data_IF_433844642722
#
_entry.id   IF_433844642722
#
_cell.length_a   1.000
_cell.length_b   1.000
_cell.length_c   1.000
_cell.angle_alpha   90.00
_cell.angle_beta   90.00
_cell.angle_gamma   90.00
#
_symmetry.space_group_name_H-M   'P 1'
#
loop_
_entity.id
_entity.type
_entity.pdbx_description
1 polymer ?
#
# COMPACT_ATOMS: atom_id res chain seq x y z
N UNK A 1 3.09 -3.44 12.64
CA UNK A 1 3.32 -2.40 11.71
C UNK A 1 3.55 -2.40 10.48
N UNK A 2 2.53 -1.90 8.98
CA UNK A 2 2.86 -2.39 7.79
C UNK A 2 3.49 -1.15 7.27
N UNK A 3 4.91 -1.01 6.66
CA UNK A 3 5.01 -0.21 5.87
C UNK A 3 5.05 -0.25 4.21
N UNK A 4 4.25 0.55 3.61
CA UNK A 4 3.96 0.26 2.38
C UNK A 4 4.65 2.07 1.76
N UNK A 5 4.91 2.16 -0.03
CA UNK A 5 5.17 2.89 -0.77
C UNK A 5 4.08 3.80 -0.52
N UNK A 6 4.60 5.54 -0.13
CA UNK A 6 3.81 6.51 0.32
C UNK A 6 2.57 6.82 -0.58
N UNK A 7 2.79 6.75 -2.09
CA UNK A 7 1.58 6.72 -2.73
C UNK A 7 0.31 5.31 -3.41
N UNK A 8 0.63 3.97 -3.06
CA UNK A 8 0.04 3.10 -2.75
C UNK A 8 -0.51 2.91 -1.63
N UNK A 9 0.31 3.60 -0.10
CA UNK A 9 -0.26 3.45 0.90
C UNK A 9 -1.52 4.50 1.10
N UNK A 10 -1.13 5.26 0.83
CA UNK A 10 -2.48 6.76 0.64
C UNK A 10 -3.90 6.03 -0.33
N UNK A 11 -3.20 5.20 -1.33
CA UNK A 11 -4.63 4.77 -2.01
C UNK A 11 -5.34 3.58 -1.24
N UNK A 12 -4.44 3.18 -0.28
CA UNK A 12 -5.04 1.48 0.70
C UNK A 12 -5.85 3.01 1.71
N UNK A 13 -5.26 4.05 2.29
CA UNK A 13 -5.77 4.50 3.07
C UNK A 13 -7.41 5.98 2.68
N UNK A 14 -7.12 5.94 1.86
CA UNK A 14 -8.43 6.20 1.18
C UNK A 14 -9.60 5.58 0.80
N UNK A 15 -9.03 4.08 0.22
CA UNK A 15 -10.05 3.24 0.44
C UNK A 15 -10.50 2.76 2.03
N UNK A 16 -9.54 2.40 3.19
CA UNK A 16 -10.61 1.93 4.26
C UNK A 16 -10.84 2.99 5.16
N UNK A 17 -10.64 4.52 4.70
CA UNK A 17 -11.66 5.54 5.23
C UNK A 17 -13.06 5.84 4.21
N UNK A 18 -13.39 6.13 2.95
CA UNK A 18 -14.19 5.40 2.11
C UNK A 18 -14.93 4.99 2.38
N UNK A 19 -14.90 4.01 2.08
CA UNK A 19 -15.51 2.41 2.12
C UNK A 19 -15.08 1.19 2.74
N UNK A 20 -14.32 1.30 3.94
CA UNK A 20 -13.85 0.42 4.99
C UNK A 20 -14.29 1.15 6.20
N UNK A 21 -13.52 0.03 7.29
CA UNK A 21 -14.33 0.52 8.96
C UNK A 21 -13.18 1.78 9.48
N UNK A 22 -12.58 2.69 8.25
CA UNK A 22 -11.49 3.54 9.28
C UNK A 22 -10.01 2.85 8.81
N UNK A 23 -9.06 3.86 9.66
CA UNK A 23 -7.99 3.19 10.17
C UNK A 23 -7.43 4.08 11.65
N UNK A 24 -6.37 3.00 12.01
CA UNK A 24 -5.96 3.63 13.31
C UNK A 24 -4.52 4.50 13.20
N UNK A 25 -4.02 5.09 13.95
CA UNK A 25 -2.55 5.96 13.50
C UNK A 25 -1.96 5.18 12.37
N UNK A 26 -1.94 6.37 11.53
CA UNK A 26 -0.91 6.43 10.19
C UNK A 26 0.09 7.42 10.16
N UNK A 27 1.17 7.11 9.61
CA UNK A 27 2.18 8.15 9.75
C UNK A 27 2.89 8.18 8.66
N UNK A 28 2.73 8.88 8.19
CA UNK A 28 4.05 9.20 6.39
C UNK A 28 5.41 9.72 7.25
N UNK A 29 6.52 8.60 6.81
CA UNK A 29 7.97 8.55 7.24
C UNK A 29 8.68 8.24 5.77
N UNK A 30 9.75 8.97 5.99
CA UNK A 30 10.74 9.13 4.72
C UNK A 30 10.17 8.23 3.50
N UNK A 31 8.69 8.90 3.05
CA UNK A 31 8.22 8.16 1.69
C UNK A 31 7.79 6.82 1.97
N UNK A 32 7.21 6.54 2.67
CA UNK A 32 6.62 4.88 3.07
C UNK A 32 5.50 5.77 4.23
N UNK A 33 4.45 4.88 4.30
CA UNK A 33 3.49 5.01 4.92
C UNK A 33 3.54 3.45 6.25
N UNK A 34 3.60 4.17 7.34
CA UNK A 34 3.34 3.29 8.44
C UNK A 34 1.96 3.25 8.67
N UNK A 35 1.50 2.07 8.54
CA UNK A 35 0.22 1.46 9.13
C UNK A 35 0.47 0.79 10.43
N UNK A 36 -0.51 1.16 11.14
CA UNK A 36 -0.43 0.17 12.71
C UNK A 36 -1.67 -0.43 12.39
N UNK A 37 -1.20 -1.54 13.26
CA UNK A 37 -2.11 -2.67 12.61
C UNK A 37 -2.42 -3.50 13.79
N UNK A 38 -3.65 -4.95 13.58
CA UNK A 38 -4.30 -4.86 15.37
C UNK A 38 -2.89 -6.55 15.30
N UNK A 39 -2.33 -6.82 16.17
CA UNK A 39 -1.97 -7.69 16.99
C UNK A 39 -1.38 -8.80 16.10
N UNK A 40 -0.64 -9.79 15.29
CA UNK A 40 -0.77 -11.11 14.21
C UNK A 40 -0.61 -10.66 13.07
N UNK A 41 -0.95 -9.13 13.28
CA UNK A 41 -0.96 -8.89 11.60
C UNK A 41 -0.05 -9.09 10.61
N UNK A 42 1.48 -8.76 11.46
CA UNK A 42 2.76 -8.90 10.87
C UNK A 42 2.91 -10.57 10.31
N UNK A 43 2.74 -11.49 11.02
CA UNK A 43 2.75 -12.86 10.88
C UNK A 43 1.53 -13.34 9.88
N UNK A 44 0.69 -12.99 9.50
CA UNK A 44 -0.83 -13.24 8.80
C UNK A 44 -0.68 -12.86 7.47
N UNK A 45 -0.51 -11.32 7.34
CA UNK A 45 -0.37 -10.69 5.64
C UNK A 45 0.07 -11.16 4.78
N UNK A 46 1.34 -11.33 4.95
CA UNK A 46 2.21 -11.93 4.21
C UNK A 46 1.78 -13.18 2.94
N UNK A 47 1.36 -14.05 4.07
CA UNK A 47 0.79 -15.27 3.47
C UNK A 47 -0.61 -15.43 3.15
N UNK A 48 -1.59 -14.38 3.50
CA UNK A 48 -2.50 -14.03 2.49
C UNK A 48 -2.05 -12.90 1.29
N UNK A 49 -1.44 -12.09 0.90
CA UNK A 49 -0.43 -11.76 -0.15
C UNK A 49 -0.30 -12.87 -1.15
N UNK A 50 0.67 -13.79 -0.62
CA UNK A 50 0.84 -14.84 -1.04
C UNK A 50 -0.07 -15.49 -2.23
N UNK A 51 -1.02 -15.87 -1.03
CA UNK A 51 -2.33 -17.08 -1.66
C UNK A 51 -2.99 -16.25 -2.87
N UNK A 52 -3.46 -14.87 -2.39
CA UNK A 52 -3.82 -14.23 -3.22
C UNK A 52 -3.00 -14.11 -4.81
N UNK A 53 -1.50 -13.90 -4.89
CA UNK A 53 -1.17 -14.63 -5.79
C UNK A 53 -1.44 -15.78 -6.70
N UNK A 54 -1.39 -16.82 -5.79
CA UNK A 54 -1.96 -18.21 -6.34
C UNK A 54 -2.99 -18.15 -7.26
N UNK A 55 -4.05 -17.87 -7.04
CA UNK A 55 -5.88 -17.74 -6.96
C UNK A 55 -5.76 -17.16 -8.53
N UNK A 56 -4.61 -16.46 -8.61
CA UNK A 56 -4.62 -15.71 -9.95
C UNK A 56 -3.86 -16.09 -11.10
N UNK A 57 -2.85 -17.12 -10.78
CA UNK A 57 -2.29 -17.61 -11.90
C UNK A 57 -3.25 -18.22 -13.47
N UNK A 58 -4.79 -18.27 -12.78
CA UNK A 58 -5.36 -18.66 -13.96
C UNK A 58 -6.31 -17.87 -14.34
N UNK A 59 -6.11 -16.35 -14.19
CA UNK A 59 -6.70 -15.08 -14.78
C UNK A 59 -5.68 -14.23 -15.17
N UNK A 60 -5.55 -13.56 -16.63
CA UNK A 60 -5.06 -12.68 -17.03
C UNK A 60 -4.71 -11.90 -16.21
N UNK A 61 -3.17 -11.84 -15.88
CA UNK A 61 -2.35 -11.30 -14.43
C UNK A 61 -3.54 -10.90 -12.82
N UNK A 62 -2.56 -11.54 -11.94
CA UNK A 62 -3.12 -11.69 -10.51
C UNK A 62 -3.74 -10.31 -9.99
N UNK A 63 -4.48 -10.47 -9.00
CA UNK A 63 -5.21 -9.60 -7.96
C UNK A 63 -4.42 -8.66 -7.35
N UNK A 64 -3.47 -9.47 -7.15
CA UNK A 64 -1.82 -8.90 -6.12
C UNK A 64 -0.60 -8.73 -6.71
N UNK A 65 -0.93 -8.84 -8.13
CA UNK A 65 0.49 -8.69 -8.36
C UNK A 65 1.11 -7.35 -8.80
N UNK A 66 -0.11 -6.29 -8.64
CA UNK A 66 0.34 -4.91 -8.52
C UNK A 66 0.52 -4.57 -7.40
N UNK A 67 0.38 -4.95 -6.16
CA UNK A 67 0.70 -4.40 -5.22
C UNK A 67 2.02 -4.67 -4.94
N UNK A 68 2.89 -3.48 -4.00
CA UNK A 68 4.68 -3.58 -4.15
C UNK A 68 4.41 -3.91 -3.20
N UNK A 69 5.73 -4.49 -2.61
CA UNK A 69 6.39 -5.23 -1.50
C UNK A 69 6.28 -4.67 0.10
N UNK A 70 4.88 -5.37 0.57
CA UNK A 70 4.71 -4.30 2.30
C UNK A 70 5.38 -4.89 2.79
N UNK A 71 6.09 -4.35 3.87
CA UNK A 71 6.95 -4.35 4.91
C UNK A 71 5.86 -4.62 6.02
N UNK A 72 6.19 -5.84 6.77
CA UNK A 72 5.30 -6.13 7.44
C UNK A 72 6.70 -6.46 8.86
N UNK A 73 5.95 -5.65 9.87
CA UNK A 73 6.86 -5.53 11.32
C UNK A 73 6.26 -6.25 12.57
N UNK A 74 6.43 -7.28 13.14
CA UNK A 74 5.83 -7.54 14.10
C UNK A 74 6.36 -7.74 15.53
N UNK A 75 6.78 -8.50 16.27
CA UNK A 75 7.19 -8.28 17.64
C UNK A 75 8.37 -8.76 17.96
N UNK A 76 9.23 -7.39 18.07
CA UNK A 76 10.62 -7.54 18.61
C UNK A 76 10.96 -6.85 17.08
N UNK A 77 10.58 -6.33 16.24
CA UNK A 77 10.70 -5.30 15.33
C UNK A 77 11.06 -3.79 15.70
N UNK A 78 12.49 -3.19 15.71
CA UNK A 78 12.30 -1.45 15.74
C UNK A 78 12.16 -1.30 14.83
N UNK A 79 11.07 -0.12 14.82
CA UNK A 79 10.10 0.38 14.33
C UNK A 79 10.78 2.21 14.14
N UNK A 80 11.23 2.84 13.88
CA UNK A 80 11.59 4.44 14.27
C UNK A 80 9.90 5.06 13.50
N UNK A 81 9.40 5.50 14.15
CA UNK A 81 8.02 6.70 14.03
C UNK A 81 8.65 8.25 14.06
N UNK A 82 7.24 8.90 13.47
CA UNK A 82 7.27 9.98 13.66
C UNK A 82 7.20 11.25 15.07
N UNK A 83 8.06 12.01 15.11
CA UNK A 83 7.70 12.70 16.83
C UNK A 83 6.29 12.59 16.98
N UNK A 84 5.36 12.51 17.62
CA UNK A 84 4.02 13.10 18.38
C UNK A 84 3.72 14.21 18.26
N UNK A 85 4.61 15.04 18.81
CA UNK A 85 4.79 16.65 19.14
C UNK A 85 5.89 17.07 18.03
N UNK A 86 5.72 17.78 17.14
CA UNK A 86 6.32 18.94 16.80
C UNK A 86 6.73 19.52 17.49
N UNK A 87 7.99 19.28 18.23
CA UNK A 87 8.95 19.77 19.02
C UNK A 87 8.86 21.14 19.02
N UNK A 88 8.75 22.33 19.82
CA UNK A 88 8.41 23.23 20.05
C UNK A 88 9.82 24.30 19.84
N UNK A 89 11.21 23.40 19.12
CA UNK A 89 12.64 23.98 19.57
C UNK A 89 12.44 24.43 17.97
N UNK A 90 12.28 26.00 17.11
CA UNK A 90 12.63 26.96 16.19
C UNK A 90 12.02 26.43 14.79
N UNK A 91 11.30 26.91 14.17
CA UNK A 91 10.84 27.24 13.13
C UNK A 91 11.87 26.87 12.13
N UNK A 92 12.10 25.60 11.92
CA UNK A 92 12.46 24.54 10.41
C UNK A 92 11.41 24.23 9.51
N UNK A 93 10.93 24.81 8.68
CA UNK A 93 9.72 24.04 8.05
C UNK A 93 9.87 21.99 7.87
N UNK A 94 9.37 21.78 8.38
CA UNK A 94 9.28 20.00 8.71
C UNK A 94 9.61 19.68 7.45
N UNK A 95 10.73 19.33 7.50
CA UNK A 95 11.46 18.50 5.97
C UNK A 95 10.30 17.20 5.54
N UNK A 96 9.69 17.67 4.28
CA UNK A 96 8.50 17.45 3.94
C UNK A 96 8.11 16.09 3.63
N UNK A 97 8.55 14.80 4.88
CA UNK A 97 8.39 13.54 4.96
C UNK A 97 8.35 12.65 5.99
N UNK A 98 8.03 13.27 7.01
CA UNK A 98 7.21 12.77 8.59
C UNK A 98 6.65 13.82 8.77
N UNK A 99 5.34 12.92 9.14
CA UNK A 99 3.84 13.50 9.62
C UNK A 99 2.89 12.38 10.03
N UNK A 100 2.12 12.54 11.06
CA UNK A 100 1.16 11.70 11.57
C UNK A 100 -0.37 12.23 10.73
N UNK A 101 -0.83 11.10 10.18
CA UNK A 101 -2.32 11.42 9.71
C UNK A 101 -3.39 10.88 10.35
N UNK A 102 -4.35 11.28 10.58
CA UNK A 102 -5.51 11.11 11.60
C UNK A 102 -6.78 11.02 10.18
N UNK A 103 -7.66 10.19 10.62
CA UNK A 103 -8.93 9.85 9.46
C UNK A 103 -10.03 11.05 9.75
N UNK A 104 -10.07 11.47 8.78
CA UNK A 104 -11.15 13.15 8.77
C UNK A 104 -12.34 13.32 9.90
N UNK A 105 -13.03 12.09 9.67
CA UNK A 105 -14.02 11.90 10.68
C UNK A 105 -14.09 10.83 11.62
N UNK A 106 -13.24 10.11 11.89
CA UNK A 106 -13.29 9.27 12.83
C UNK A 106 -12.53 9.69 14.44
N UNK A 107 -13.45 9.35 15.30
CA UNK A 107 -13.43 9.40 16.72
C UNK A 107 -13.00 8.75 17.80
N UNK A 108 -12.31 7.42 17.11
CA UNK A 108 -12.75 6.11 17.84
C UNK A 108 -11.60 5.27 16.72
N UNK A 109 -10.03 5.99 16.55
CA UNK A 109 -9.49 4.93 15.63
C UNK A 109 -9.27 3.59 16.19
N UNK A 110 -9.06 2.72 15.31
CA UNK A 110 -9.28 1.46 15.10
C UNK A 110 -8.11 0.79 14.44
N UNK A 111 -7.10 -0.18 15.35
CA UNK A 111 -6.37 -1.02 14.39
C UNK A 111 -6.76 -2.43 13.53
N UNK A 112 -6.62 -1.75 11.74
CA UNK A 112 -7.14 -2.76 11.09
C UNK A 112 -6.27 -4.07 11.40
N UNK A 113 -6.94 -5.35 11.12
CA UNK A 113 -6.33 -6.85 10.57
C UNK A 113 -5.81 -6.73 9.40
N UNK A 114 -5.52 -8.21 9.39
CA UNK A 114 -4.65 -8.84 8.28
C UNK A 114 -6.24 -8.64 6.66
N UNK A 115 -6.74 -9.09 6.99
CA UNK A 115 -8.18 -9.17 6.10
C UNK A 115 -8.03 -7.81 5.52
N UNK A 116 -8.62 -6.77 6.33
CA UNK A 116 -8.84 -5.51 5.87
C UNK A 116 -7.65 -4.90 5.30
N UNK A 117 -6.03 -5.33 5.46
CA UNK A 117 -5.02 -4.78 5.29
C UNK A 117 -5.09 -5.14 3.37
N UNK A 118 -5.12 -6.58 3.34
CA UNK A 118 -5.60 -7.05 2.10
C UNK A 118 -6.68 -6.63 1.17
N UNK A 119 -7.81 -6.78 2.09
CA UNK A 119 -8.82 -6.05 0.81
C UNK A 119 -8.20 -4.30 0.42
N UNK A 120 -7.70 -3.53 1.26
CA UNK A 120 -7.22 -2.43 0.84
C UNK A 120 -6.14 -2.58 -0.09
N UNK A 121 -5.08 -3.22 0.28
CA UNK A 121 -4.04 -3.43 -0.94
C UNK A 121 -4.67 -3.86 -2.16
N UNK A 122 -5.69 -5.19 -2.63
CA UNK A 122 -5.98 -5.30 -3.34
C UNK A 122 -6.91 -4.53 -4.16
N UNK A 123 -7.86 -3.95 -3.76
CA UNK A 123 -8.69 -2.83 -4.09
C UNK A 123 -7.59 -1.50 -4.34
N UNK A 124 -6.62 -0.90 -3.97
CA UNK A 124 -5.63 -0.14 -4.92
C UNK A 124 -4.96 -0.47 -5.35
N UNK A 125 -4.12 -1.70 -5.35
CA UNK A 125 -4.04 -1.92 -7.18
C UNK A 125 -5.10 -2.28 -8.48
N UNK A 126 -6.20 -2.39 -7.92
CA UNK A 126 -6.60 -2.45 -9.06
C UNK A 126 -7.70 -1.34 -9.74
N UNK A 127 -7.21 -0.42 -8.71
CA UNK A 127 -7.55 1.06 -9.10
C UNK A 127 -6.73 1.62 -9.68
N UNK A 128 -5.32 1.20 -9.48
CA UNK A 128 -4.01 1.90 -10.18
C UNK A 128 -3.88 0.91 -11.42
N UNK A 129 -4.44 -0.11 -11.87
CA UNK A 129 -4.08 -0.99 -13.14
C UNK A 129 -5.38 -0.05 -13.55
N UNK A 130 -6.56 0.09 -13.29
CA UNK A 130 -7.45 1.07 -14.27
C UNK A 130 -7.49 2.34 -14.92
N UNK A 131 -5.92 2.80 -14.13
CA UNK A 131 -6.21 4.45 -14.76
C UNK A 131 -4.40 4.03 -15.79
N UNK A 132 -4.15 2.93 -16.15
CA UNK A 132 -3.13 2.98 -16.47
C UNK A 132 -3.29 3.36 -18.05
N UNK A 133 -3.11 4.25 -19.16
CA UNK A 133 -3.51 4.51 -20.06
C UNK A 133 -2.36 3.44 -20.93
N UNK A 134 -1.46 3.02 -20.34
CA UNK A 134 -0.53 2.60 -21.40
C UNK A 134 -1.46 1.10 -21.66
N UNK A 135 -2.05 0.49 -22.67
CA UNK A 135 -2.30 -0.87 -23.06
C UNK A 135 -1.76 -2.18 -22.80
N UNK A 136 -2.41 -3.05 -22.24
CA UNK A 136 -1.70 -4.09 -22.21
C UNK A 136 -1.03 -4.71 -23.27
N UNK A 137 0.48 -5.59 -22.83
CA UNK A 137 0.98 -5.63 -24.46
C UNK A 137 0.23 -6.39 -24.83
N UNK A 138 -0.32 -6.50 -26.44
CA UNK A 138 -0.28 -6.61 -26.86
C UNK A 138 0.43 -8.09 -27.73
N UNK A 139 0.24 -9.69 -26.93
CA UNK A 139 1.07 -10.27 -27.08
C UNK A 139 0.86 -10.48 -28.22
N UNK A 140 0.17 -10.65 -29.61
CA UNK A 140 -0.46 -10.96 -30.54
C UNK A 140 -0.09 -9.84 -31.76
N UNK A 141 1.02 -8.76 -31.44
CA UNK A 141 1.50 -7.73 -32.23
C UNK A 141 2.55 -8.75 -33.00
N UNK A 142 2.26 -9.31 -34.04
CA UNK A 142 3.84 -9.94 -34.76
C UNK A 142 3.79 -8.87 -35.87
N UNK A 143 5.01 -8.30 -35.27
CA UNK A 143 6.24 -7.32 -36.38
C UNK A 143 6.92 -8.01 -36.94
N UNK A 144 6.19 -7.92 -38.32
CA UNK A 144 7.25 -8.29 -39.64
C UNK A 144 8.66 -7.49 -39.88
N UNK A 145 9.63 -7.77 -39.67
CA UNK A 145 11.01 -7.02 -39.71
C UNK A 145 11.04 -7.09 -41.81
N UNK A 146 11.04 -6.07 -41.91
CA UNK A 146 10.92 -5.54 -43.42
C UNK A 146 12.63 -4.74 -43.90
N UNK A 147 13.29 -5.36 -43.17
CA UNK A 147 14.75 -4.95 -43.05
C UNK A 147 15.25 -5.55 -44.21
N UNK A 148 14.97 -7.01 -45.58
CA UNK A 148 15.57 -7.37 -46.64
C UNK A 148 15.05 -6.44 -47.59
N UNK A 149 15.06 -5.82 -48.30
CA UNK A 149 14.76 -5.62 -49.95
C UNK A 149 16.02 -5.31 -50.50
N UNK A 150 16.71 -6.24 -51.09
CA UNK A 150 17.87 -5.56 -52.04
C UNK A 150 18.41 -4.51 -52.54
#
# INVERSE_FOLDING_TARGET
MVSTPAVFGRRMLDRMWDEGPGSGPVAEFRGRMLLFAAPGTAQRLPALLEWEEWDAHGRRRGRTGAVPPLLCHGTGDAVTVPALSGGAATAAPARSGSRWLVAPDTRHPWLPGPEVLLWAAVRAARAAVRISIFPPADQDANVYDVSRRR
#
